data_IF_830536745408
#
_entry.id   IF_830536745408
#
_cell.length_a   1.000
_cell.length_b   1.000
_cell.length_c   1.000
_cell.angle_alpha   90.00
_cell.angle_beta   90.00
_cell.angle_gamma   90.00
#
_symmetry.space_group_name_H-M   'P 1'
#
loop_
_entity.id
_entity.type
_entity.pdbx_description
1 polymer ?
#
# COMPACT_ATOMS: atom_id res chain seq x y z
N UNK A 1 19.71 -3.19 16.10
CA UNK A 1 20.26 -3.99 15.41
C UNK A 1 19.92 -5.22 15.11
N UNK A 2 18.74 -5.74 16.01
CA UNK A 2 18.47 -7.43 15.73
C UNK A 2 17.22 -7.19 14.36
N UNK A 3 16.69 -6.13 14.17
CA UNK A 3 16.03 -6.07 12.84
C UNK A 3 17.13 -5.96 11.60
N UNK A 4 17.90 -5.18 11.32
CA UNK A 4 18.70 -4.92 10.14
C UNK A 4 19.30 -6.82 10.58
N UNK A 5 19.37 -7.45 11.53
CA UNK A 5 20.40 -9.11 11.05
C UNK A 5 19.29 -9.57 10.35
N UNK A 6 18.26 -9.43 11.13
CA UNK A 6 17.14 -10.33 10.35
C UNK A 6 16.86 -9.75 9.02
N UNK A 7 16.98 -8.65 8.91
CA UNK A 7 16.50 -8.30 7.57
C UNK A 7 17.71 -9.01 6.70
N UNK A 8 18.49 -8.60 6.65
CA UNK A 8 20.26 -9.35 5.89
C UNK A 8 19.68 -10.94 5.14
N UNK A 9 19.70 -11.59 6.70
CA UNK A 9 19.49 -12.90 6.82
C UNK A 9 17.90 -13.66 5.43
N UNK A 10 17.01 -12.15 5.81
CA UNK A 10 16.15 -12.84 4.48
C UNK A 10 16.27 -12.20 2.65
N UNK A 11 16.92 -10.73 3.16
CA UNK A 11 16.74 -9.65 1.46
C UNK A 11 18.23 -9.33 1.46
N UNK A 12 18.16 -9.08 0.01
CA UNK A 12 19.57 -8.35 -0.59
C UNK A 12 19.07 -6.94 0.78
N UNK A 13 20.20 -6.88 1.60
CA UNK A 13 19.79 -5.17 2.55
C UNK A 13 19.96 -4.36 1.55
N UNK A 14 20.69 -4.19 0.24
CA UNK A 14 20.86 -2.92 -0.52
C UNK A 14 19.48 -2.83 -1.89
N UNK A 15 18.79 -3.81 -2.07
CA UNK A 15 17.58 -3.88 -3.08
C UNK A 15 16.28 -3.38 -2.58
N UNK A 16 15.96 -2.56 -3.20
CA UNK A 16 14.27 -1.86 -2.78
C UNK A 16 13.89 -2.09 -3.85
N UNK A 17 12.50 -2.79 -3.10
CA UNK A 17 11.43 -2.80 -4.53
C UNK A 17 10.78 -1.80 -4.79
N UNK A 18 10.37 -1.18 -5.81
CA UNK A 18 10.15 -0.26 -6.47
C UNK A 18 8.89 -0.46 -7.26
N UNK A 19 7.36 0.14 -6.47
CA UNK A 19 6.34 0.26 -6.86
C UNK A 19 5.71 1.43 -7.65
N UNK A 20 4.39 1.63 -8.57
CA UNK A 20 4.33 2.81 -9.12
C UNK A 20 2.65 2.90 -8.37
N UNK A 21 2.17 3.64 -8.46
CA UNK A 21 0.72 3.79 -8.08
C UNK A 21 0.06 4.59 -8.80
N UNK A 22 -1.16 4.30 -9.39
CA UNK A 22 -2.41 5.14 -9.72
C UNK A 22 -3.62 4.95 -9.57
N UNK A 23 -4.40 6.12 -8.99
CA UNK A 23 -5.61 6.23 -8.72
C UNK A 23 -6.62 6.49 -10.00
N UNK A 24 -7.02 5.17 -10.32
CA UNK A 24 -7.98 4.62 -11.76
C UNK A 24 -9.59 4.87 -11.49
N UNK A 25 -10.04 5.47 -10.19
CA UNK A 25 -10.88 6.25 -9.67
C UNK A 25 -11.02 6.91 -8.71
N UNK A 26 -10.95 8.08 -8.84
CA UNK A 26 -10.61 8.98 -7.63
C UNK A 26 -11.87 9.27 -7.02
N UNK A 27 -12.04 9.75 -5.61
CA UNK A 27 -13.30 10.78 -5.20
C UNK A 27 -14.59 10.20 -5.29
N UNK A 28 -15.31 10.26 -4.29
CA UNK A 28 -16.97 9.82 -4.01
C UNK A 28 -16.80 8.91 -3.84
N UNK A 29 -15.93 8.46 -2.80
CA UNK A 29 -16.22 6.85 -2.00
C UNK A 29 -17.38 7.13 -1.11
N UNK A 30 -18.04 6.13 -0.86
CA UNK A 30 -19.09 5.69 0.09
C UNK A 30 -18.64 5.51 1.66
N UNK A 31 -16.90 4.96 2.23
CA UNK A 31 -16.68 4.53 2.86
C UNK A 31 -16.07 5.84 4.11
N UNK A 32 -16.34 6.05 5.04
CA UNK A 32 -15.80 6.91 5.94
C UNK A 32 -14.93 7.44 6.47
N UNK A 33 -13.68 6.53 6.33
CA UNK A 33 -12.41 6.49 6.87
C UNK A 33 -12.07 7.83 7.18
N UNK A 34 -11.41 8.21 8.69
CA UNK A 34 -11.60 9.63 9.09
C UNK A 34 -9.66 10.11 8.41
N UNK A 35 -9.03 9.77 8.28
CA UNK A 35 -7.68 9.84 6.96
C UNK A 35 -7.83 9.97 6.06
N UNK A 36 -9.54 9.96 5.13
CA UNK A 36 -9.38 9.56 3.50
C UNK A 36 -9.34 10.78 2.80
N UNK A 37 -8.68 10.94 2.07
CA UNK A 37 -9.10 12.69 1.14
C UNK A 37 -10.31 12.28 0.28
N UNK A 38 -10.41 11.15 0.33
CA UNK A 38 -12.01 10.62 -1.14
C UNK A 38 -13.14 10.09 -0.17
N UNK A 39 -13.02 9.99 1.01
CA UNK A 39 -14.30 9.93 1.74
C UNK A 39 -15.20 10.93 1.13
N UNK A 40 -16.59 10.62 0.91
CA UNK A 40 -17.80 11.72 0.17
C UNK A 40 -18.14 12.08 1.65
N UNK A 41 -17.87 11.95 2.94
CA UNK A 41 -18.71 12.38 3.97
C UNK A 41 -17.41 13.64 4.55
N UNK A 42 -16.74 13.93 3.57
CA UNK A 42 -15.63 14.75 4.23
C UNK A 42 -15.21 15.93 3.42
N UNK A 43 -15.52 17.43 3.66
CA UNK A 43 -15.36 18.32 3.14
C UNK A 43 -13.89 18.40 2.44
N UNK A 44 -13.15 17.60 1.81
CA UNK A 44 -12.00 17.60 1.42
C UNK A 44 -11.23 18.40 0.41
N UNK A 45 -12.46 18.67 -0.35
CA UNK A 45 -12.74 19.63 -1.82
C UNK A 45 -11.73 18.78 -2.88
N UNK A 46 -11.69 17.77 -3.20
CA UNK A 46 -11.54 16.63 -3.96
C UNK A 46 -12.74 16.08 -4.82
N UNK A 47 -12.04 16.28 -6.36
CA UNK A 47 -13.15 16.61 -7.23
C UNK A 47 -13.49 14.70 -7.49
N UNK A 48 -14.64 13.97 -7.53
CA UNK A 48 -14.39 12.64 -8.16
C UNK A 48 -14.50 12.16 -9.60
N UNK A 49 -13.76 11.72 -10.12
CA UNK A 49 -13.08 11.05 -11.32
C UNK A 49 -14.49 9.61 -11.56
N UNK A 50 -14.45 9.78 -13.17
CA UNK A 50 -14.83 8.17 -13.84
C UNK A 50 -13.92 7.55 -13.25
N UNK A 51 -14.06 6.11 -13.60
CA UNK A 51 -12.99 5.02 -13.79
C UNK A 51 -12.26 5.36 -15.25
N UNK A 52 -10.81 5.49 -15.24
CA UNK A 52 -10.41 5.33 -16.36
C UNK A 52 -10.30 4.61 -17.31
N UNK A 53 -10.39 4.66 -18.58
CA UNK A 53 -9.88 4.22 -20.10
C UNK A 53 -8.90 3.35 -19.47
N UNK A 54 -8.88 1.64 -20.26
CA UNK A 54 -7.75 0.48 -19.88
C UNK A 54 -6.38 1.70 -20.85
N UNK A 55 -6.78 1.91 -21.97
CA UNK A 55 -5.47 2.58 -22.58
C UNK A 55 -4.36 3.74 -22.04
N UNK A 56 -5.67 4.74 -21.22
CA UNK A 56 -4.90 5.59 -20.01
C UNK A 56 -3.92 4.67 -19.17
N UNK A 57 -4.79 3.53 -18.71
CA UNK A 57 -3.82 3.01 -17.02
C UNK A 57 -2.47 2.36 -18.18
N UNK A 58 -2.79 1.52 -18.94
CA UNK A 58 -1.82 1.20 -19.93
C UNK A 58 -0.72 2.65 -20.38
N UNK A 59 -0.73 3.17 -20.84
CA UNK A 59 0.09 4.40 -20.76
C UNK A 59 0.84 4.62 -19.63
N UNK A 60 0.06 4.86 -18.67
CA UNK A 60 0.74 4.99 -17.57
C UNK A 60 1.97 4.29 -17.20
N UNK A 61 0.98 2.71 -17.26
CA UNK A 61 1.72 1.80 -16.70
C UNK A 61 3.14 1.61 -17.32
N UNK A 62 3.03 2.00 -18.54
CA UNK A 62 4.65 1.98 -19.48
C UNK A 62 5.37 3.08 -19.00
N UNK A 63 4.88 4.11 -19.02
CA UNK A 63 5.74 5.28 -18.34
C UNK A 63 6.28 4.47 -17.17
N UNK A 64 5.73 4.15 -15.59
CA UNK A 64 6.24 3.80 -14.94
C UNK A 64 7.38 2.44 -15.16
N UNK A 65 6.86 1.76 -16.37
CA UNK A 65 8.01 0.62 -16.47
C UNK A 65 9.16 1.04 -17.04
N UNK A 66 8.82 2.06 -17.76
CA UNK A 66 10.33 2.94 -18.44
C UNK A 66 10.97 3.86 -17.40
N UNK A 67 10.51 4.29 -16.38
CA UNK A 67 11.04 4.72 -15.21
C UNK A 67 11.80 3.56 -14.42
N UNK A 68 11.57 2.29 -14.62
CA UNK A 68 12.25 1.27 -13.57
C UNK A 68 11.57 0.90 -12.47
N UNK A 69 9.74 1.08 -12.72
CA UNK A 69 9.11 0.50 -11.66
C UNK A 69 9.16 -0.90 -11.95
N UNK A 70 8.67 -2.15 -10.85
CA UNK A 70 8.67 -3.33 -11.30
C UNK A 70 7.55 -3.97 -11.08
N UNK A 71 6.47 -2.94 -10.56
CA UNK A 71 4.78 -3.57 -10.08
C UNK A 71 4.27 -2.38 -10.19
N UNK A 72 3.07 -2.23 -11.31
CA UNK A 72 2.08 -1.69 -10.85
C UNK A 72 0.49 -1.59 -10.21
N UNK A 73 0.56 -0.82 -9.31
CA UNK A 73 -0.54 -0.59 -8.66
C UNK A 73 -1.83 0.05 -9.16
N UNK A 74 -3.18 -0.28 -9.06
CA UNK A 74 -4.02 0.43 -9.67
C UNK A 74 -5.39 0.53 -8.29
N UNK A 75 -5.53 1.62 -7.88
CA UNK A 75 -6.65 1.96 -7.35
C UNK A 75 -7.91 2.51 -7.34
N UNK A 76 -8.88 2.22 -6.68
CA UNK A 76 -10.36 2.68 -6.68
C UNK A 76 -11.10 3.19 -5.74
N UNK A 77 -11.40 4.59 -5.35
CA UNK A 77 -12.53 4.62 -4.81
C UNK A 77 -13.42 4.40 -4.04
N UNK A 78 -13.59 3.17 -4.18
CA UNK A 78 -14.71 2.29 -3.94
C UNK A 78 -14.81 1.84 -2.61
N UNK A 79 -15.98 0.87 -1.84
CA UNK A 79 -15.86 -0.44 -0.41
C UNK A 79 -16.08 -1.49 -1.66
N UNK A 80 -16.64 -1.70 -2.40
CA UNK A 80 -16.44 -2.84 -3.58
C UNK A 80 -16.58 -2.21 -5.17
N UNK A 81 -15.83 -3.43 -6.16
CA UNK A 81 -16.25 -3.36 -7.13
C UNK A 81 -17.84 -3.65 -7.65
N UNK A 82 -18.16 -3.62 -8.90
CA UNK A 82 -19.42 -4.14 -9.44
C UNK A 82 -18.93 -4.59 -10.53
N UNK A 83 -19.92 -5.52 -10.74
CA UNK A 83 -19.98 -6.76 -11.47
C UNK A 83 -19.70 -5.95 -13.22
N UNK A 84 -20.53 -5.02 -13.70
CA UNK A 84 -20.38 -4.21 -14.98
C UNK A 84 -18.81 -3.74 -15.02
N UNK A 85 -18.05 -3.46 -14.11
CA UNK A 85 -16.47 -2.36 -13.88
C UNK A 85 -15.70 -3.67 -14.30
N UNK A 86 -15.99 -5.25 -13.79
CA UNK A 86 -14.84 -6.09 -13.60
C UNK A 86 -14.36 -6.35 -15.32
N UNK A 87 -15.03 -6.69 -16.46
CA UNK A 87 -14.82 -6.79 -17.67
C UNK A 87 -13.43 -5.81 -17.72
N UNK A 88 -13.57 -4.30 -17.27
CA UNK A 88 -12.69 -3.23 -17.50
C UNK A 88 -11.66 -3.59 -16.62
N UNK A 89 -11.69 -4.07 -15.52
CA UNK A 89 -10.25 -4.49 -14.49
C UNK A 89 -9.90 -5.38 -14.72
N UNK A 90 -10.40 -6.24 -15.75
CA UNK A 90 -9.84 -7.49 -15.96
C UNK A 90 -8.62 -7.39 -17.05
N UNK A 91 -9.29 -6.78 -18.09
CA UNK A 91 -8.45 -5.55 -19.14
C UNK A 91 -7.34 -5.15 -18.70
N UNK A 92 -7.68 -4.08 -17.54
CA UNK A 92 -6.76 -3.57 -17.06
C UNK A 92 -4.91 -4.46 -16.39
N UNK A 93 -5.52 -5.49 -16.01
CA UNK A 93 -4.91 -6.49 -15.50
C UNK A 93 -4.15 -7.12 -16.29
N UNK A 94 -4.70 -7.32 -17.24
CA UNK A 94 -4.41 -8.32 -18.53
C UNK A 94 -3.19 -7.21 -19.50
N UNK A 95 -3.58 -6.28 -19.57
CA UNK A 95 -2.65 -4.99 -20.37
C UNK A 95 -1.44 -4.76 -19.52
N UNK A 96 -1.40 -4.87 -18.15
CA UNK A 96 0.08 -4.56 -17.86
C UNK A 96 0.67 -5.68 -17.00
N UNK A 97 -0.20 -7.12 -17.47
CA UNK A 97 0.60 -8.29 -17.01
C UNK A 97 1.52 -8.99 -18.49
N UNK A 98 0.90 -8.43 -19.46
CA UNK A 98 1.43 -8.69 -21.02
C UNK A 98 2.74 -7.44 -21.06
N UNK A 99 2.89 -5.87 -20.14
CA UNK A 99 3.93 -4.97 -20.25
C UNK A 99 5.44 -5.71 -19.30
N UNK A 100 5.08 -6.97 -18.90
CA UNK A 100 5.96 -7.62 -17.48
C UNK A 100 6.38 -6.89 -16.55
N UNK A 101 5.38 -6.30 -16.29
CA UNK A 101 5.34 -6.01 -14.85
C UNK A 101 4.31 -6.92 -13.97
N UNK A 102 4.74 -6.81 -12.54
CA UNK A 102 3.64 -7.75 -11.37
C UNK A 102 2.63 -6.37 -11.36
N UNK A 103 1.54 -6.70 -11.44
CA UNK A 103 0.11 -6.59 -11.66
C UNK A 103 -0.29 -6.25 -9.66
N UNK A 104 -0.91 -5.14 -9.49
CA UNK A 104 -1.53 -5.32 -8.13
C UNK A 104 -2.76 -3.97 -8.12
N UNK A 105 -3.53 -4.54 -7.55
CA UNK A 105 -5.11 -3.77 -7.55
C UNK A 105 -5.45 -3.84 -5.60
N UNK A 106 -6.07 -2.42 -5.87
CA UNK A 106 -6.66 -1.73 -4.64
C UNK A 106 -8.30 -1.18 -5.04
N UNK A 107 -9.40 -2.51 -4.78
CA UNK A 107 -10.83 -1.87 -4.78
C UNK A 107 -11.49 -1.82 -4.27
N UNK A 108 -11.24 -2.47 -3.07
CA UNK A 108 -12.05 -2.59 -1.80
C UNK A 108 -12.17 -3.83 -1.30
N UNK A 109 -13.48 -4.03 -0.79
CA UNK A 109 -13.80 -5.74 -0.35
C UNK A 109 -14.69 -6.45 -2.22
N UNK A 110 -13.95 -7.45 -1.91
CA UNK A 110 -13.95 -8.19 -3.14
C UNK A 110 -15.18 -9.64 -2.91
N UNK A 111 -15.84 -10.22 -3.49
CA UNK A 111 -16.42 -11.29 -3.69
C UNK A 111 -14.78 -12.45 -3.83
N UNK A 112 -15.50 -13.57 -3.59
CA UNK A 112 -15.04 -15.24 -4.12
C UNK A 112 -15.08 -14.89 -6.04
N UNK A 113 -16.11 -14.65 -6.23
CA UNK A 113 -15.97 -14.77 -7.87
C UNK A 113 -14.94 -13.27 -8.62
N UNK A 114 -15.22 -12.19 -7.84
CA UNK A 114 -14.26 -11.63 -8.19
C UNK A 114 -12.47 -11.47 -8.41
N UNK A 115 -12.41 -12.60 -6.99
CA UNK A 115 -11.15 -12.52 -6.74
C UNK A 115 -10.64 -13.48 -7.71
N UNK A 116 -11.58 -14.62 -8.23
CA UNK A 116 -11.23 -15.59 -9.14
C UNK A 116 -10.60 -14.69 -10.68
N UNK A 117 -12.00 -13.99 -10.89
CA UNK A 117 -11.58 -12.92 -12.08
C UNK A 117 -10.40 -12.56 -12.25
N UNK A 118 -9.92 -11.79 -11.59
CA UNK A 118 -8.88 -10.80 -11.24
C UNK A 118 -8.07 -11.95 -11.05
N UNK A 119 -7.92 -12.95 -10.73
CA UNK A 119 -6.48 -14.26 -10.16
C UNK A 119 -6.14 -14.60 -11.78
N UNK A 120 -7.11 -15.26 -12.23
CA UNK A 120 -7.36 -15.62 -13.79
C UNK A 120 -6.75 -14.57 -14.94
N UNK A 121 -6.99 -13.34 -14.71
CA UNK A 121 -6.64 -12.25 -15.40
C UNK A 121 -5.09 -11.87 -15.41
N UNK A 122 -4.54 -12.71 -14.36
CA UNK A 122 -3.21 -12.43 -13.68
C UNK A 122 -2.70 -11.81 -12.60
N UNK A 123 -3.82 -10.85 -11.83
CA UNK A 123 -3.34 -9.98 -11.14
C UNK A 123 -2.22 -11.06 -9.69
N UNK A 124 -1.18 -9.99 -9.23
CA UNK A 124 -0.15 -10.88 -8.78
C UNK A 124 -0.33 -10.22 -7.22
N UNK A 125 -0.41 -9.01 -6.85
CA UNK A 125 -1.25 -8.48 -5.66
C UNK A 125 -2.38 -7.85 -5.41
N UNK A 126 -3.12 -8.10 -4.20
CA UNK A 126 -4.38 -7.67 -3.60
C UNK A 126 -3.83 -6.44 -2.85
N UNK A 127 -4.25 -5.49 -2.64
CA UNK A 127 -3.91 -4.45 -1.85
C UNK A 127 -5.08 -4.60 -0.49
N UNK A 128 -5.29 -4.74 0.86
CA UNK A 128 -6.14 -4.89 1.90
C UNK A 128 -5.78 -4.14 2.83
N UNK A 129 -5.65 -3.32 3.39
CA UNK A 129 -4.69 -2.74 5.15
C UNK A 129 -6.11 -3.20 6.22
N UNK A 130 -5.44 -3.35 7.57
CA UNK A 130 -5.99 -3.59 8.55
C UNK A 130 -6.37 -2.40 9.48
N UNK A 131 -5.80 -1.23 8.70
CA UNK A 131 -5.45 0.04 9.00
C UNK A 131 -4.96 0.32 10.48
N UNK A 132 -5.08 -0.46 11.66
CA UNK A 132 -5.21 -0.27 12.98
C UNK A 132 -5.05 -1.16 13.73
N UNK A 133 -5.41 -1.45 15.12
CA UNK A 133 -5.73 -2.21 15.50
C UNK A 133 -7.51 -2.53 15.49
N UNK A 134 -7.94 -3.70 15.66
CA UNK A 134 -9.77 -4.00 16.10
C UNK A 134 -10.12 -3.15 16.86
N UNK A 135 -9.70 -3.03 18.16
CA UNK A 135 -10.77 -2.28 19.26
C UNK A 135 -10.83 -0.67 18.80
N UNK A 136 -9.79 -0.37 17.86
CA UNK A 136 -9.40 1.35 17.41
C UNK A 136 -10.22 1.47 16.47
N UNK A 137 -10.17 0.42 15.91
CA UNK A 137 -11.03 0.46 14.22
C UNK A 137 -12.41 0.97 14.15
N UNK A 138 -13.38 1.27 15.10
CA UNK A 138 -14.64 2.00 14.77
C UNK A 138 -14.15 3.29 14.95
N UNK A 139 -13.55 4.08 16.02
CA UNK A 139 -12.61 5.25 16.18
C UNK A 139 -12.27 6.04 14.38
N UNK A 140 -12.35 4.96 13.84
CA UNK A 140 -11.17 5.61 12.28
C UNK A 140 -12.58 5.69 11.51
N UNK A 141 -13.25 4.31 11.95
CA UNK A 141 -13.79 3.67 9.91
C UNK A 141 -14.93 2.98 10.91
N UNK A 142 -16.28 3.70 10.33
CA UNK A 142 -17.46 2.88 10.67
C UNK A 142 -18.72 2.76 9.82
N UNK A 143 -18.03 2.54 8.45
CA UNK A 143 -18.77 2.48 7.56
C UNK A 143 -18.54 0.95 7.04
N UNK A 144 -17.48 -0.22 7.57
CA UNK A 144 -17.16 -1.50 7.59
C UNK A 144 -16.46 -2.08 8.93
N UNK A 145 -16.58 -3.45 8.99
CA UNK A 145 -15.80 -4.10 10.72
C UNK A 145 -14.53 -4.48 10.26
N UNK A 146 -13.64 -4.49 10.67
CA UNK A 146 -12.49 -5.22 10.86
C UNK A 146 -12.61 -6.58 10.17
N UNK A 147 -13.95 -6.90 10.89
CA UNK A 147 -13.75 -8.78 10.05
C UNK A 147 -13.80 -9.09 8.51
N UNK A 148 -14.55 -8.01 7.87
CA UNK A 148 -14.69 -7.96 6.58
C UNK A 148 -13.26 -7.51 6.15
N UNK A 149 -12.32 -7.04 6.49
CA UNK A 149 -11.02 -6.91 5.77
C UNK A 149 -10.31 -7.65 5.88
N UNK A 150 -10.25 -9.42 7.28
CA UNK A 150 -9.85 -10.20 7.34
C UNK A 150 -10.62 -11.35 6.40
N UNK A 151 -11.72 -11.01 6.22
CA UNK A 151 -12.96 -11.97 5.40
C UNK A 151 -12.20 -11.84 3.85
N UNK A 152 -11.97 -10.19 3.52
CA UNK A 152 -11.64 -10.04 2.16
C UNK A 152 -10.07 -10.39 2.09
N UNK A 153 -9.26 -10.52 2.68
CA UNK A 153 -7.99 -11.60 2.58
C UNK A 153 -7.84 -12.88 2.41
N UNK A 154 -8.32 -13.23 3.58
CA UNK A 154 -9.04 -14.63 2.82
C UNK A 154 -9.15 -15.57 1.62
N UNK A 155 -10.48 -14.47 0.88
CA UNK A 155 -10.89 -14.65 -0.39
C UNK A 155 -9.77 -14.18 -1.39
N UNK A 156 -9.10 -13.46 -1.22
CA UNK A 156 -7.92 -12.81 -2.40
C UNK A 156 -7.16 -14.42 -1.82
N UNK A 157 -6.13 -14.78 -0.75
CA UNK A 157 -5.74 -15.92 -0.48
C UNK A 157 -6.09 -17.05 -1.34
N UNK A 158 -7.18 -17.45 -1.16
CA UNK A 158 -7.96 -18.62 -1.33
C UNK A 158 -8.17 -18.19 -3.22
N UNK A 159 -8.34 -17.24 -3.76
CA UNK A 159 -8.12 -16.91 -5.24
C UNK A 159 -6.60 -17.08 -5.74
N UNK A 160 -5.15 -17.37 -4.55
CA UNK A 160 -4.09 -17.53 -5.07
C UNK A 160 -3.45 -16.29 -5.51
N UNK A 161 -3.59 -15.08 -5.13
CA UNK A 161 -3.37 -13.68 -5.54
C UNK A 161 -2.81 -13.82 -4.13
N UNK A 162 -1.26 -12.97 -4.05
CA UNK A 162 -0.62 -12.34 -3.05
C UNK A 162 -1.20 -11.33 -2.22
N UNK A 163 -1.19 -10.98 -1.20
CA UNK A 163 -1.56 -10.50 0.28
C UNK A 163 -0.50 -9.38 0.10
N UNK A 164 -0.99 -8.14 -0.18
CA UNK A 164 -0.58 -6.71 0.54
C UNK A 164 -1.76 -5.88 1.70
N UNK A 165 -1.15 -6.26 3.04
CA UNK A 165 -1.87 -5.90 4.18
C UNK A 165 -1.25 -5.01 5.20
N UNK A 166 -1.19 -3.91 5.53
CA UNK A 166 -0.52 -3.59 6.24
C UNK A 166 -1.49 -2.04 7.32
N UNK A 167 -1.06 -0.77 7.12
CA UNK A 167 -1.79 0.04 8.27
C UNK A 167 -0.97 1.70 8.65
N UNK A 168 -2.07 2.70 9.13
CA UNK A 168 -1.36 3.52 9.08
C UNK A 168 -0.95 4.06 10.52
N UNK A 169 0.68 4.59 11.15
CA UNK A 169 0.74 5.22 11.76
C UNK A 169 0.02 6.95 12.44
N UNK A 170 -0.63 7.54 13.48
CA UNK A 170 -0.76 8.47 13.99
C UNK A 170 -2.44 8.91 13.40
N UNK A 171 -2.94 8.46 13.45
CA UNK A 171 -4.87 8.47 13.40
C UNK A 171 -5.24 8.69 14.91
N UNK A 172 -4.05 8.82 16.06
CA UNK A 172 -4.55 8.76 17.66
C UNK A 172 -4.70 7.94 18.26
N UNK A 173 -4.22 6.24 17.70
CA UNK A 173 -4.01 4.83 18.27
C UNK A 173 -2.93 4.83 19.31
N UNK A 174 -2.87 4.01 20.19
CA UNK A 174 -1.92 3.53 21.07
C UNK A 174 -0.79 3.01 20.90
N UNK A 175 0.22 2.84 21.19
CA UNK A 175 1.25 1.79 21.65
C UNK A 175 0.79 0.17 20.88
N UNK A 176 -0.19 -0.08 21.88
CA UNK A 176 -0.24 -0.97 22.05
C UNK A 176 -1.32 -1.35 20.55
N UNK A 177 -2.02 -0.45 20.01
CA UNK A 177 -3.08 -0.72 18.99
C UNK A 177 -2.00 -0.54 17.75
N UNK A 178 -0.74 -0.29 17.99
CA UNK A 178 0.06 -0.81 16.58
C UNK A 178 0.86 -2.08 16.73
N UNK A 179 0.91 -2.48 17.77
CA UNK A 179 1.17 -4.38 18.29
C UNK A 179 0.32 -4.92 17.51
N UNK A 180 -0.65 -4.66 17.99
CA UNK A 180 -1.75 -5.58 17.73
C UNK A 180 -1.96 -5.56 16.55
N UNK A 181 -2.32 -4.20 15.86
CA UNK A 181 -2.39 -4.69 14.33
C UNK A 181 -1.29 -5.21 13.57
N UNK A 182 0.52 -5.31 13.90
CA UNK A 182 1.25 -6.24 13.34
C UNK A 182 0.91 -7.25 13.93
N UNK A 183 0.50 -7.78 15.18
CA UNK A 183 0.64 -8.86 15.50
C UNK A 183 -0.33 -9.88 14.44
N UNK A 184 -2.07 -9.49 14.67
CA UNK A 184 -2.81 -9.56 13.42
C UNK A 184 -2.53 -9.87 12.55
N UNK A 185 -1.76 -9.11 11.69
CA UNK A 185 -0.92 -9.38 10.20
C UNK A 185 -0.20 -10.87 10.28
N UNK A 186 0.81 -10.49 11.42
CA UNK A 186 2.16 -11.61 11.42
C UNK A 186 1.15 -12.92 11.89
N UNK A 187 0.39 -12.69 12.06
CA UNK A 187 -0.65 -14.03 13.32
C UNK A 187 -1.78 -14.89 12.11
N UNK A 188 -1.77 -14.07 11.26
CA UNK A 188 -2.42 -14.70 9.79
C UNK A 188 -2.02 -15.93 9.26
N UNK A 189 -2.79 -17.01 8.82
CA UNK A 189 -1.92 -18.72 8.47
C UNK A 189 -1.07 -17.74 7.57
N UNK A 190 -0.61 -17.29 6.70
CA UNK A 190 0.22 -16.84 6.19
C UNK A 190 0.36 -15.25 6.29
N UNK A 191 1.32 -14.39 6.63
CA UNK A 191 1.72 -13.05 6.77
C UNK A 191 1.30 -12.56 5.57
N UNK A 192 1.20 -11.37 5.41
CA UNK A 192 1.08 -10.77 3.99
C UNK A 192 2.46 -10.89 2.90
N UNK A 193 2.86 -11.10 1.94
CA UNK A 193 4.21 -11.04 1.36
C UNK A 193 4.26 -9.57 1.08
N UNK A 194 3.63 -8.18 1.10
CA UNK A 194 3.74 -7.02 1.69
C UNK A 194 3.31 -5.96 2.39
N UNK A 195 3.97 -5.60 3.56
CA UNK A 195 2.98 -5.04 4.72
C UNK A 195 3.49 -3.40 4.43
N UNK A 196 2.15 -2.33 4.14
CA UNK A 196 2.81 -0.95 3.67
C UNK A 196 2.44 -0.66 5.12
N UNK A 197 3.58 0.21 5.77
CA UNK A 197 3.47 0.73 6.77
C UNK A 197 3.16 2.53 6.52
N UNK A 198 2.60 3.02 6.62
CA UNK A 198 1.63 3.98 6.29
C UNK A 198 2.41 4.87 7.25
N UNK A 199 2.32 6.61 6.83
CA UNK A 199 2.09 7.74 8.00
C UNK A 199 0.62 8.41 7.86
N UNK A 200 0.46 8.76 8.49
CA UNK A 200 -0.97 9.40 8.06
C UNK A 200 -0.54 10.96 8.08
N UNK A 201 -0.98 11.21 6.61
CA UNK A 201 -1.12 12.67 6.24
C UNK A 201 -2.20 13.23 6.42
N UNK A 202 -2.22 14.42 7.01
CA UNK A 202 -3.39 15.11 7.76
C UNK A 202 -3.93 15.87 6.58
N UNK A 203 -4.90 15.38 6.17
CA UNK A 203 -5.78 16.27 5.06
C UNK A 203 -7.37 17.60 5.31
N UNK A 204 -6.34 18.39 5.23
CA UNK A 204 -7.61 19.42 5.31
C UNK A 204 -9.23 19.01 5.21
N UNK A 205 -10.51 19.71 6.30
CA UNK A 205 -11.50 18.76 5.81
C UNK A 205 -11.59 17.45 6.40
N UNK A 206 -10.57 16.90 6.24
CA UNK A 206 -10.99 15.16 6.87
C UNK A 206 -11.11 15.34 8.48
N UNK A 207 -11.80 13.70 9.18
CA UNK A 207 -11.67 14.08 10.27
C UNK A 207 -10.86 13.94 11.51
N UNK A 208 -9.40 13.58 10.62
CA UNK A 208 -8.17 13.85 11.28
C UNK A 208 -7.25 14.62 10.80
N UNK A 209 -7.36 16.01 10.31
CA UNK A 209 -6.80 17.11 9.82
C UNK A 209 -5.86 17.76 10.36
N UNK A 210 -6.79 17.91 11.98
CA UNK A 210 -5.27 18.28 13.11
C UNK A 210 -4.36 17.12 13.55
N UNK A 211 -4.51 15.99 13.14
CA UNK A 211 -3.93 15.15 14.22
C UNK A 211 -2.11 15.37 14.19
N UNK A 212 -1.71 14.96 15.31
CA UNK A 212 -0.59 14.67 15.84
C UNK A 212 0.23 14.27 15.07
N UNK A 213 1.64 14.70 14.84
CA UNK A 213 2.71 13.70 13.68
C UNK A 213 3.19 12.67 14.96
N UNK A 214 3.14 11.61 13.76
CA UNK A 214 3.98 10.59 14.95
C UNK A 214 5.48 10.82 15.24
N UNK A 215 6.11 10.63 15.84
CA UNK A 215 7.52 11.02 16.32
C UNK A 215 8.13 9.99 15.24
N UNK A 216 9.12 10.25 15.02
CA UNK A 216 10.02 9.51 13.84
C UNK A 216 10.74 8.60 14.55
N UNK A 217 11.18 8.55 15.62
CA UNK A 217 11.85 7.07 16.40
C UNK A 217 10.46 5.87 16.86
N UNK A 218 9.73 6.25 17.30
CA UNK A 218 8.31 5.63 17.07
C UNK A 218 7.67 4.81 15.81
N UNK A 219 7.67 5.73 14.94
CA UNK A 219 7.52 4.97 13.02
C UNK A 219 8.62 4.19 13.17
N UNK A 220 10.05 4.40 12.80
CA UNK A 220 11.15 3.72 12.74
C UNK A 220 11.23 2.30 13.61
N UNK A 221 10.88 2.62 14.79
CA UNK A 221 10.43 1.37 16.05
C UNK A 221 9.03 0.36 15.16
N UNK A 222 8.23 1.37 14.64
CA UNK A 222 7.07 0.14 14.55
C UNK A 222 7.84 -0.87 13.09
N UNK A 223 8.51 0.11 12.10
CA UNK A 223 9.33 -0.59 11.09
C UNK A 223 10.49 -1.74 11.69
N UNK A 224 11.02 -1.16 12.54
CA UNK A 224 11.65 -2.84 13.40
C UNK A 224 10.92 -3.65 13.82
N UNK A 225 10.04 -3.39 14.31
CA UNK A 225 9.12 -4.78 14.80
C UNK A 225 8.31 -5.64 13.93
N UNK A 226 7.83 -4.80 12.96
CA UNK A 226 7.43 -5.42 11.66
C UNK A 226 8.42 -6.08 10.92
N UNK A 227 9.55 -5.65 10.62
CA UNK A 227 10.94 -6.81 10.04
C UNK A 227 11.13 -8.06 10.90
N UNK A 228 11.15 -7.91 12.46
CA UNK A 228 11.05 -9.01 13.14
C UNK A 228 9.99 -10.19 13.17
N UNK A 229 9.11 -9.47 13.38
CA UNK A 229 7.76 -10.12 13.72
C UNK A 229 7.32 -11.06 11.80
N UNK A 230 7.57 -10.21 10.82
CA UNK A 230 7.38 -10.91 9.08
C UNK A 230 8.31 -10.75 8.83
N UNK A 231 9.85 -11.99 8.64
CA UNK A 231 11.14 -11.96 8.07
C UNK A 231 11.09 -11.30 6.84
N UNK A 232 9.91 -12.72 5.98
CA UNK A 232 10.03 -12.78 4.65
C UNK A 232 9.16 -12.00 3.83
N UNK A 233 7.80 -10.93 4.82
CA UNK A 233 7.48 -9.74 4.07
C UNK A 233 8.51 -8.85 3.47
N UNK A 234 8.40 -8.51 2.59
CA UNK A 234 8.35 -6.83 1.93
C UNK A 234 7.52 -5.92 3.09
N UNK A 235 8.57 -4.91 3.59
CA UNK A 235 7.91 -3.95 3.90
C UNK A 235 7.98 -2.53 3.40
N UNK A 236 6.84 -2.04 3.14
CA UNK A 236 6.82 -1.13 2.11
C UNK A 236 6.84 0.43 2.91
N UNK A 237 7.54 1.10 3.03
CA UNK A 237 7.64 2.48 3.37
C UNK A 237 6.79 3.26 1.90
N UNK A 238 5.47 3.46 2.94
CA UNK A 238 4.61 4.09 1.66
C UNK A 238 4.31 5.77 2.11
N UNK A 239 2.82 5.77 2.51
CA UNK A 239 2.19 7.27 2.53
C UNK A 239 3.01 8.14 3.93
N UNK A 240 3.29 9.08 3.18
CA UNK A 240 3.83 10.27 4.18
C UNK A 240 5.56 10.42 3.99
N UNK A 241 6.43 9.56 3.42
CA UNK A 241 7.54 10.11 2.66
C UNK A 241 7.59 10.90 2.87
N UNK A 242 6.96 12.28 2.14
CA UNK A 242 7.17 13.59 1.85
C UNK A 242 7.51 14.08 2.88
N UNK A 243 6.98 14.37 4.31
CA UNK A 243 7.15 14.62 5.50
C UNK A 243 8.55 14.14 6.30
N UNK A 244 8.98 12.77 5.89
CA UNK A 244 9.94 12.19 6.41
C UNK A 244 10.96 12.79 6.02
N UNK A 245 12.16 13.40 6.88
CA UNK A 245 13.43 13.59 6.26
C UNK A 245 14.38 12.01 5.89
N UNK A 246 15.84 12.75 5.39
CA UNK A 246 16.07 11.68 4.67
C UNK A 246 17.12 10.96 6.23
N UNK A 247 17.63 10.84 7.16
CA UNK A 247 18.07 10.40 8.03
C UNK A 247 16.42 9.12 8.73
N UNK A 248 15.35 10.02 8.61
CA UNK A 248 14.32 9.00 9.18
C UNK A 248 13.84 8.01 7.76
N UNK A 249 14.24 8.08 6.49
CA UNK A 249 13.88 7.57 5.72
C UNK A 249 15.08 6.48 5.56
N UNK A 250 16.29 6.56 5.55
CA UNK A 250 17.32 5.91 5.85
C UNK A 250 17.45 4.85 7.24
N UNK A 251 16.86 5.46 8.44
CA UNK A 251 16.43 4.65 9.86
C UNK A 251 15.66 3.69 9.49
N UNK A 252 14.63 4.02 8.48
CA UNK A 252 13.47 2.97 8.40
C UNK A 252 13.92 2.02 7.37
N UNK A 253 14.81 1.95 6.17
CA UNK A 253 15.95 1.32 5.16
C UNK A 253 16.37 0.52 6.08
N UNK A 254 17.29 0.86 7.13
CA UNK A 254 18.20 0.56 8.33
C UNK A 254 17.35 -0.54 8.85
N UNK A 255 16.45 0.09 9.36
CA UNK A 255 15.27 -0.68 10.85
C UNK A 255 14.57 -2.32 9.76
N UNK A 256 14.67 -2.12 8.29
CA UNK A 256 14.61 -3.24 7.54
C UNK A 256 12.98 -3.15 6.33
N UNK A 257 12.78 -1.96 5.99
CA UNK A 257 11.92 -1.49 5.05
C UNK A 257 12.83 -1.75 3.86
N UNK A 258 12.10 -2.43 3.03
CA UNK A 258 12.77 -2.44 1.48
C UNK A 258 11.85 -2.70 0.13
N UNK A 259 10.42 -1.87 0.61
CA UNK A 259 9.99 -1.27 -0.83
C UNK A 259 9.19 0.13 -0.84
N UNK A 260 9.05 0.82 -1.74
CA UNK A 260 8.51 2.18 -1.65
C UNK A 260 7.72 2.21 -2.93
N UNK A 261 7.14 3.31 -2.35
CA UNK A 261 6.26 3.90 -3.93
C UNK A 261 7.23 4.90 -4.47
N UNK A 262 7.23 4.75 -5.82
CA UNK A 262 7.84 5.79 -6.71
C UNK A 262 7.37 7.00 -7.56
N UNK A 263 7.75 8.16 -7.93
CA UNK A 263 7.20 9.07 -8.61
C UNK A 263 6.11 9.94 -7.97
N UNK A 264 5.74 11.25 -8.43
CA UNK A 264 5.41 12.41 -7.83
C UNK A 264 4.65 12.61 -7.16
N UNK A 265 3.62 11.25 -7.04
CA UNK A 265 1.74 11.42 -6.44
C UNK A 265 1.90 9.78 -6.51
N UNK A 266 0.88 9.56 -4.86
CA UNK A 266 0.30 8.38 -4.64
C UNK A 266 -1.06 8.49 -5.11
N UNK A 267 -1.71 8.15 -4.35
CA UNK A 267 -3.34 8.46 -4.87
C UNK A 267 -4.43 9.99 -5.36
N UNK A 268 -3.68 10.75 -4.22
CA UNK A 268 -4.19 12.04 -4.16
C UNK A 268 -3.16 12.70 -3.28
N UNK A 269 -2.14 12.39 -2.79
CA UNK A 269 -1.03 13.04 -1.86
C UNK A 269 0.08 13.20 -2.46
N UNK A 270 0.69 14.10 -2.60
CA UNK A 270 2.15 13.91 -3.05
C UNK A 270 3.41 13.24 -2.11
N UNK A 271 4.11 12.33 -3.43
CA UNK A 271 5.21 11.85 -2.54
C UNK A 271 6.35 12.24 -3.24
N UNK A 272 7.57 11.73 -2.16
CA UNK A 272 9.17 12.12 -3.09
C UNK A 272 8.85 12.09 -4.58
N UNK A 273 9.86 12.92 -5.16
CA UNK A 273 9.82 12.27 -6.98
C UNK A 273 10.52 11.65 -7.28
N UNK A 274 10.61 11.11 -8.07
CA UNK A 274 12.05 10.44 -8.89
C UNK A 274 13.27 10.59 -8.70
N UNK A 275 13.53 11.95 -8.59
CA UNK A 275 14.84 12.94 -8.39
C UNK A 275 15.59 12.47 -7.00
N UNK A 276 14.75 13.06 -6.24
CA UNK A 276 14.43 13.14 -4.39
C UNK A 276 15.35 11.17 -4.01
N UNK A 277 14.39 10.45 -4.55
CA UNK A 277 14.46 9.46 -3.95
C UNK A 277 16.52 8.78 -4.98
N UNK A 278 16.11 8.61 -6.03
CA UNK A 278 17.32 8.18 -6.88
C UNK A 278 18.90 9.03 -6.04
N UNK A 279 18.98 10.43 -5.60
CA UNK A 279 19.50 10.91 -5.16
C UNK A 279 19.84 9.99 -3.39
N UNK A 280 18.61 9.87 -2.79
CA UNK A 280 19.12 9.55 -1.51
C UNK A 280 19.39 7.97 -1.59
N UNK A 281 18.88 7.44 -2.73
CA UNK A 281 19.38 6.01 -2.76
C UNK A 281 20.89 5.93 -3.27
N UNK A 282 21.23 6.55 -3.89
CA UNK A 282 22.81 6.75 -4.46
C UNK A 282 23.82 7.22 -2.89
N UNK A 283 23.24 7.90 -2.07
CA UNK A 283 23.54 8.69 -1.12
C UNK A 283 24.38 7.27 0.48
N UNK A 284 22.84 6.35 -0.09
CA UNK A 284 22.47 5.16 1.17
C UNK A 284 23.05 3.63 0.51
N UNK A 285 23.73 3.64 -0.86
CA UNK A 285 24.10 2.51 -1.41
C UNK A 285 23.10 1.66 -1.60
N UNK A 286 21.46 2.30 -1.75
CA UNK A 286 20.48 1.13 -2.60
C UNK A 286 20.26 1.11 -3.76
N UNK A 287 19.61 0.29 -4.36
CA UNK A 287 19.50 0.38 -5.52
C UNK A 287 17.96 -0.65 -6.03
N UNK A 288 17.34 -0.29 -6.81
CA UNK A 288 16.05 -0.87 -7.27
C UNK A 288 16.05 -2.26 -7.33
N UNK A 289 14.99 -3.43 -7.03
CA UNK A 289 15.49 -4.96 -6.94
C UNK A 289 15.23 -5.09 -8.24
N UNK A 290 15.63 -5.77 -8.89
CA UNK A 290 15.24 -6.65 -10.16
C UNK A 290 13.87 -7.44 -10.30
N UNK A 291 13.14 -7.18 -11.23
CA UNK A 291 12.20 -8.08 -11.64
C UNK A 291 12.50 -9.46 -12.00
N UNK A 292 12.22 -10.50 -10.86
CA UNK A 292 12.76 -11.98 -11.38
C UNK A 292 11.80 -12.31 -12.47
N UNK A 293 12.59 -13.08 -13.21
CA UNK A 293 12.03 -13.63 -14.67
C UNK A 293 10.63 -14.55 -14.40
N UNK A 294 9.53 -14.62 -14.65
CA UNK A 294 8.50 -15.04 -14.87
C UNK A 294 9.17 -16.50 -15.02
N UNK A 295 8.52 -17.64 -13.98
CA UNK A 295 8.72 -18.56 -14.20
C UNK A 295 8.25 -19.47 -14.93
#
# INVERSE_FOLDING_TARGET
MRAQTIHRAHFDPNAVQMSRLLSIKTGGCAEDCGYCSQSAHYPTGLKASKLMEVERVLTEARKAKDAGATRYCMGAAWRSPKDRDMDTLVAMVEGVKALGMETCMTLGMLTETQAGELAEAGLDYYNHNIDTSERFYSEIITTRSFADRLDTLETVRMAGIKVCAGGILGMGETVDDRISMLLTLANLPVPPESVPINQLIPIPGSKLADAEPVDAIDFVRTIALARILMPTSHLRLSAGRTEMSDEMQALCFFAGANSIFVGDMLLTADNPGDDHDTALFRRLGLSPMPLEPAV
#
